data_IF_086017732504
#
_entry.id   IF_086017732504
#
_cell.length_a   1.000
_cell.length_b   1.000
_cell.length_c   1.000
_cell.angle_alpha   90.00
_cell.angle_beta   90.00
_cell.angle_gamma   90.00
#
_symmetry.space_group_name_H-M   'P 1'
#
loop_
_entity.id
_entity.type
_entity.pdbx_description
1 polymer ?
#
# COMPACT_ATOMS: atom_id res chain seq x y z
N UNK A 1 39.06 25.63 -7.79
CA UNK A 1 37.73 25.86 -6.91
C UNK A 1 36.81 26.22 -7.46
N UNK A 2 35.74 24.72 -7.19
CA UNK A 2 34.81 25.13 -7.60
C UNK A 2 33.64 24.82 -6.45
N UNK A 3 32.86 25.57 -5.95
CA UNK A 3 32.01 25.58 -5.03
C UNK A 3 30.98 25.24 -5.51
N UNK A 4 30.44 24.10 -4.87
CA UNK A 4 29.15 23.35 -5.29
C UNK A 4 28.31 23.90 -4.43
N UNK A 5 27.13 24.71 -5.01
CA UNK A 5 26.25 25.18 -4.14
C UNK A 5 25.58 24.09 -3.69
N UNK A 6 25.32 23.97 -2.36
CA UNK A 6 24.27 22.62 -1.34
C UNK A 6 22.85 23.40 -1.73
N UNK A 7 22.13 23.17 -2.57
CA UNK A 7 20.73 23.35 -2.53
C UNK A 7 20.28 22.76 -1.43
N UNK A 8 19.75 23.55 -0.57
CA UNK A 8 19.01 23.16 0.56
C UNK A 8 17.79 22.48 -0.03
N UNK A 9 17.52 21.37 0.15
CA UNK A 9 16.43 20.22 0.56
C UNK A 9 15.05 21.39 1.31
N UNK A 10 14.15 22.62 0.84
CA UNK A 10 13.63 22.51 1.64
C UNK A 10 12.35 21.20 2.07
N UNK A 11 11.66 21.05 3.22
CA UNK A 11 11.09 20.48 4.15
C UNK A 11 9.99 20.54 3.70
N UNK A 12 8.85 20.02 2.66
CA UNK A 12 7.41 20.31 2.17
C UNK A 12 6.45 20.34 3.52
N UNK A 13 6.35 18.97 4.00
CA UNK A 13 5.83 18.38 5.62
C UNK A 13 6.58 17.52 6.44
N UNK A 14 6.43 17.90 7.56
CA UNK A 14 6.67 16.75 8.52
C UNK A 14 5.47 16.52 9.40
N UNK A 15 5.38 14.68 10.10
CA UNK A 15 4.63 14.42 11.00
C UNK A 15 5.45 13.61 12.03
N UNK A 16 4.87 13.44 13.11
CA UNK A 16 5.06 13.02 14.60
C UNK A 16 3.92 11.91 14.78
N UNK A 17 4.66 10.68 14.40
CA UNK A 17 4.47 9.37 14.56
C UNK A 17 3.88 8.98 16.16
N UNK A 18 5.22 9.36 16.57
CA UNK A 18 5.33 8.82 17.78
C UNK A 18 6.04 7.43 18.32
N UNK A 19 6.13 6.38 17.59
CA UNK A 19 6.73 5.20 17.28
C UNK A 19 7.59 5.02 16.48
N UNK A 20 9.04 4.23 16.43
CA UNK A 20 10.01 4.37 15.25
C UNK A 20 9.26 3.71 13.71
N UNK A 21 9.41 4.31 12.68
CA UNK A 21 9.10 4.23 11.50
C UNK A 21 9.84 2.82 11.20
N UNK A 22 9.29 1.54 10.36
CA UNK A 22 10.14 0.30 10.26
C UNK A 22 10.16 0.54 8.61
N UNK A 23 9.56 0.80 7.69
CA UNK A 23 9.12 0.58 6.08
C UNK A 23 7.82 1.62 5.96
N UNK A 24 7.82 2.33 4.36
CA UNK A 24 7.32 3.20 3.84
C UNK A 24 6.92 2.91 2.58
N UNK A 25 5.73 2.25 1.96
CA UNK A 25 5.42 2.22 0.53
C UNK A 25 4.79 2.97 0.00
N UNK A 26 5.01 3.76 -1.11
CA UNK A 26 4.27 4.53 -2.20
C UNK A 26 3.04 3.65 -2.76
N UNK A 27 1.97 4.31 -3.58
CA UNK A 27 1.13 3.85 -3.93
C UNK A 27 -0.10 4.29 -3.76
N UNK A 28 -0.73 3.34 -4.32
CA UNK A 28 -2.40 3.99 -4.22
C UNK A 28 -3.42 2.53 -3.57
N UNK A 29 -3.53 3.03 -2.15
CA UNK A 29 -4.40 2.27 -1.14
C UNK A 29 -5.89 2.56 -0.91
N UNK A 30 -6.07 3.26 -1.20
CA UNK A 30 -7.58 3.65 -0.99
C UNK A 30 -7.65 3.66 -2.14
N UNK A 31 -9.12 2.78 -2.40
CA UNK A 31 -9.70 2.64 -3.23
C UNK A 31 -10.94 4.02 -3.70
N UNK A 32 -10.28 4.52 -4.49
CA UNK A 32 -11.34 5.30 -5.29
C UNK A 32 -12.75 4.45 -5.58
N UNK A 33 -14.10 4.78 -5.23
CA UNK A 33 -15.15 4.32 -5.64
C UNK A 33 -15.03 4.26 -7.38
N UNK A 34 -14.56 3.11 -7.54
CA UNK A 34 -14.52 3.03 -9.30
C UNK A 34 -16.40 2.84 -9.03
N UNK A 35 -16.95 3.09 -9.72
CA UNK A 35 -18.64 2.99 -10.20
C UNK A 35 -18.79 1.73 -9.78
N UNK A 36 -19.43 1.81 -9.09
CA UNK A 36 -20.79 0.60 -8.69
C UNK A 36 -21.28 0.11 -10.32
N UNK A 37 -21.12 -0.46 -10.56
CA UNK A 37 -21.58 -1.03 -11.87
C UNK A 37 -23.37 -1.08 -11.42
N UNK A 38 -23.90 0.03 -11.92
CA UNK A 38 -25.26 -0.25 -11.31
C UNK A 38 -26.55 -0.13 -12.60
N UNK A 39 -25.99 -1.73 -12.98
CA UNK A 39 -26.76 -2.55 -13.53
C UNK A 39 -28.59 -2.44 -13.75
N UNK A 40 -29.31 -1.08 -13.17
CA UNK A 40 -30.55 -1.02 -13.66
C UNK A 40 -31.12 -0.21 -13.32
N UNK A 41 -31.65 0.95 -14.29
CA UNK A 41 -33.04 1.50 -14.60
C UNK A 41 -32.38 2.78 -15.77
N UNK A 42 -33.23 2.35 -16.39
CA UNK A 42 -33.22 3.59 -17.46
C UNK A 42 -34.24 5.14 -16.79
N UNK A 43 -33.33 5.98 -17.40
CA UNK A 43 -33.92 7.73 -17.23
C UNK A 43 -33.14 8.27 -17.89
N UNK A 44 -33.51 8.85 -18.96
CA UNK A 44 -32.81 10.16 -19.72
C UNK A 44 -32.63 11.09 -18.55
N UNK A 45 -31.17 11.48 -18.71
CA UNK A 45 -30.95 12.18 -18.14
C UNK A 45 -29.51 12.82 -19.12
N UNK A 46 -29.23 14.01 -19.86
CA UNK A 46 -28.36 14.43 -20.64
C UNK A 46 -27.85 15.97 -19.57
N UNK A 47 -27.22 15.99 -18.98
CA UNK A 47 -26.50 16.93 -18.19
C UNK A 47 -25.31 16.36 -17.12
N UNK A 48 -24.00 17.39 -17.82
CA UNK A 48 -22.63 17.49 -16.93
C UNK A 48 -22.10 15.95 -16.49
N UNK A 49 -21.76 15.07 -17.00
CA UNK A 49 -20.07 14.55 -16.50
C UNK A 49 -18.99 15.17 -16.80
N UNK A 50 -19.03 16.21 -15.81
CA UNK A 50 -17.56 16.99 -16.07
C UNK A 50 -16.66 15.41 -15.09
N UNK A 51 -16.20 14.27 -16.01
CA UNK A 51 -15.33 13.64 -15.16
C UNK A 51 -14.09 14.63 -14.41
N UNK A 52 -14.60 14.62 -13.11
CA UNK A 52 -13.34 14.66 -12.33
C UNK A 52 -12.35 13.97 -12.56
N UNK A 53 -11.05 14.22 -13.08
CA UNK A 53 -9.84 13.47 -13.20
C UNK A 53 -9.41 14.31 -11.73
N UNK A 54 -10.06 13.54 -11.35
CA UNK A 54 -8.93 13.41 -9.58
C UNK A 54 -7.93 13.34 -10.13
N UNK A 55 -6.93 14.38 -10.13
CA UNK A 55 -5.46 13.59 -9.53
C UNK A 55 -5.35 12.63 -8.87
N UNK A 56 -4.78 11.53 -9.10
CA UNK A 56 -4.64 10.21 -8.46
C UNK A 56 -3.12 10.47 -7.62
N UNK A 57 -3.70 10.87 -6.42
CA UNK A 57 -2.94 11.77 -5.13
C UNK A 57 -2.35 10.65 -5.17
N UNK A 58 -0.57 10.38 -4.86
CA UNK A 58 0.08 9.91 -3.96
C UNK A 58 -0.09 9.17 -2.92
N UNK A 59 -0.17 8.07 -2.48
CA UNK A 59 -0.73 7.72 -0.75
C UNK A 59 0.42 6.87 -0.52
N UNK A 60 1.23 7.11 1.12
CA UNK A 60 1.92 6.16 1.92
C UNK A 60 2.13 5.95 2.82
N UNK A 61 1.93 4.16 2.75
CA UNK A 61 1.26 3.37 3.30
C UNK A 61 2.81 3.05 4.32
N UNK A 62 2.70 3.83 5.58
CA UNK A 62 3.96 3.71 6.69
C UNK A 62 3.48 2.59 7.74
N UNK A 63 4.54 1.38 7.84
CA UNK A 63 4.70 0.83 8.73
C UNK A 63 5.57 1.07 9.66
N UNK A 64 5.08 1.35 11.45
CA UNK A 64 5.88 1.19 12.54
C UNK A 64 5.92 -0.14 13.04
N UNK A 65 6.22 0.32 14.36
CA UNK A 65 6.58 -0.93 15.53
C UNK A 65 5.02 -1.55 16.06
N UNK A 66 3.66 -0.60 15.83
CA UNK A 66 2.46 -0.91 16.67
C UNK A 66 1.49 -0.58 15.53
N UNK A 67 1.61 0.27 14.53
CA UNK A 67 0.85 0.92 13.82
C UNK A 67 1.08 1.05 12.68
N UNK A 68 -0.04 0.81 11.33
CA UNK A 68 -0.16 0.53 9.79
C UNK A 68 -0.73 2.68 9.57
N UNK A 69 -0.20 2.96 9.26
CA UNK A 69 -0.59 4.51 8.58
C UNK A 69 -0.80 4.45 7.29
N UNK A 70 -1.81 5.40 6.83
CA UNK A 70 -2.01 5.68 4.86
C UNK A 70 -2.06 7.06 5.39
N UNK A 71 -1.24 8.18 4.59
CA UNK A 71 -0.93 9.40 4.68
C UNK A 71 -0.71 9.66 2.93
N UNK A 72 -1.76 10.74 2.77
CA UNK A 72 -1.69 11.53 1.67
C UNK A 72 -0.24 11.96 1.22
N UNK A 73 0.31 11.53 0.07
CA UNK A 73 1.49 12.10 -0.22
C UNK A 73 1.93 13.74 -0.16
N UNK A 74 1.13 14.23 -0.46
CA UNK A 74 1.53 15.95 -0.85
C UNK A 74 1.66 16.57 0.54
N UNK A 75 0.56 16.02 1.20
CA UNK A 75 0.36 16.66 2.25
C UNK A 75 0.52 16.15 3.63
N UNK A 76 1.02 14.76 4.06
CA UNK A 76 1.33 14.23 5.18
C UNK A 76 0.21 13.86 6.19
N UNK A 77 -1.45 14.03 5.51
CA UNK A 77 -2.60 13.98 6.30
C UNK A 77 -2.45 12.69 6.34
N UNK A 78 -2.91 12.11 7.37
CA UNK A 78 -3.45 10.96 7.82
C UNK A 78 -4.60 10.36 7.15
N UNK A 79 -4.89 9.80 6.01
CA UNK A 79 -5.62 9.23 6.01
C UNK A 79 -6.75 8.18 6.29
N UNK A 80 -5.72 7.07 6.87
CA UNK A 80 -6.42 5.98 8.07
C UNK A 80 -5.68 5.45 8.66
N UNK A 81 -5.30 5.11 10.08
CA UNK A 81 -4.54 4.50 11.27
C UNK A 81 -5.09 3.19 11.16
N UNK A 82 -4.06 2.05 11.63
CA UNK A 82 -4.52 0.90 11.94
C UNK A 82 -3.79 0.44 13.07
N UNK A 83 -4.02 0.19 14.24
CA UNK A 83 -3.27 -0.89 15.39
C UNK A 83 -2.34 -2.05 15.28
N UNK A 84 -1.86 -2.17 15.01
CA UNK A 84 -1.81 -4.04 14.58
C UNK A 84 -1.89 -4.62 16.13
N UNK A 85 -2.53 -5.54 16.16
CA UNK A 85 -2.98 -6.37 17.16
C UNK A 85 -1.84 -7.15 17.90
N UNK A 86 -0.80 -7.66 16.90
CA UNK A 86 0.50 -8.37 17.01
C UNK A 86 1.54 -7.15 16.92
N UNK A 87 2.33 -6.74 17.86
CA UNK A 87 3.36 -5.64 17.87
C UNK A 87 4.42 -5.59 17.34
N UNK A 88 4.46 -6.47 16.19
CA UNK A 88 6.08 -7.06 15.62
C UNK A 88 5.79 -6.95 14.18
N UNK A 89 5.43 -6.54 13.64
CA UNK A 89 5.88 -6.22 11.96
C UNK A 89 7.21 -6.26 12.02
N UNK A 90 7.32 -7.54 10.44
CA UNK A 90 8.74 -7.92 10.24
C UNK A 90 8.95 -7.29 9.34
N UNK A 91 8.33 -6.93 7.96
CA UNK A 91 7.92 -6.31 6.67
C UNK A 91 6.75 -6.16 5.91
N UNK A 92 6.96 -5.54 5.20
CA UNK A 92 5.54 -5.15 3.76
C UNK A 92 5.77 -5.07 2.47
N UNK A 93 5.40 -5.96 2.04
CA UNK A 93 4.94 -5.05 0.13
C UNK A 93 4.01 -4.80 -0.42
N UNK A 94 4.06 -4.35 -1.30
CA UNK A 94 2.83 -4.37 -2.63
C UNK A 94 2.83 -5.55 -3.19
N UNK A 95 1.36 -5.51 -3.39
CA UNK A 95 0.69 -6.57 -4.26
C UNK A 95 0.26 -5.86 -5.64
N UNK A 96 1.74 -5.76 -7.10
CA UNK A 96 1.29 -5.28 -8.17
C UNK A 96 0.41 -5.55 -8.41
N UNK A 97 -0.72 -4.93 -9.65
CA UNK A 97 -1.98 -4.24 -9.67
C UNK A 97 -1.87 -5.60 -11.11
N UNK A 98 -0.89 -6.00 -11.69
CA UNK A 98 -0.59 -6.83 -12.48
C UNK A 98 -0.87 -7.96 -12.35
N UNK A 99 -0.93 -8.60 -10.55
CA UNK A 99 -1.53 -9.93 -10.44
C UNK A 99 -2.36 -9.98 -10.19
N UNK A 100 -3.42 -8.96 -10.08
CA UNK A 100 -4.38 -8.90 -9.63
C UNK A 100 -5.72 -9.34 -10.64
N UNK A 101 -5.32 -9.59 -11.78
CA UNK A 101 -6.04 -10.46 -12.90
C UNK A 101 -7.37 -8.87 -13.65
N UNK A 102 -6.89 -7.57 -12.91
CA UNK A 102 -7.90 -6.85 -13.50
C UNK A 102 -7.03 -6.25 -14.61
N UNK A 103 -7.62 -6.49 -15.46
CA UNK A 103 -6.81 -5.68 -17.19
C UNK A 103 -7.03 -4.23 -17.21
N UNK A 104 -7.89 -3.30 -16.15
CA UNK A 104 -7.91 -2.14 -16.17
C UNK A 104 -7.26 -1.27 -15.14
N UNK A 105 -6.15 -1.36 -15.55
CA UNK A 105 -5.54 0.58 -15.18
C UNK A 105 -5.65 0.40 -13.36
N UNK A 106 -6.16 -0.12 -12.73
CA UNK A 106 -5.80 0.26 -11.09
C UNK A 106 -5.01 -0.53 -10.11
N UNK A 107 -4.65 0.41 -9.23
CA UNK A 107 -4.29 -0.05 -8.64
C UNK A 107 -4.98 -1.00 -7.36
N UNK A 108 -4.50 -2.47 -7.15
CA UNK A 108 -5.64 -3.09 -6.42
C UNK A 108 -5.14 -2.77 -5.02
N UNK A 109 -4.48 -1.87 -4.38
CA UNK A 109 -4.65 -1.21 -2.89
C UNK A 109 -4.24 -2.00 -2.13
N UNK A 110 -4.04 -3.50 -2.49
CA UNK A 110 -3.65 -4.83 -1.88
C UNK A 110 -1.88 -4.78 -1.68
N UNK A 111 -1.67 -5.05 -0.30
CA UNK A 111 -0.27 -5.42 0.33
C UNK A 111 -0.20 -6.49 1.05
N UNK A 112 1.07 -6.77 1.40
CA UNK A 112 1.07 -8.29 2.51
C UNK A 112 2.18 -7.84 3.56
N UNK A 113 1.44 -7.99 4.71
CA UNK A 113 2.37 -7.33 5.93
C UNK A 113 2.87 -9.05 6.37
N UNK A 114 4.19 -9.22 6.91
CA UNK A 114 4.88 -10.65 7.52
C UNK A 114 4.76 -9.80 8.78
N UNK A 115 4.51 -10.57 9.88
CA UNK A 115 4.66 -10.51 11.37
C UNK A 115 6.00 -11.30 11.96
N UNK A 116 6.31 -11.39 13.00
CA UNK A 116 7.82 -11.70 13.50
C UNK A 116 7.27 -12.94 14.55
N UNK A 117 6.06 -13.58 14.26
CA UNK A 117 5.38 -14.84 14.41
C UNK A 117 5.13 -15.59 13.36
N UNK A 118 6.16 -15.45 12.57
CA UNK A 118 6.14 -16.26 11.22
C UNK A 118 4.46 -16.31 10.19
N UNK A 119 3.74 -15.23 10.31
CA UNK A 119 2.35 -15.31 9.76
C UNK A 119 2.77 -14.16 8.64
N UNK A 120 1.73 -14.35 7.34
CA UNK A 120 2.09 -13.31 6.31
C UNK A 120 0.65 -13.07 5.85
N UNK A 121 0.30 -11.83 6.39
CA UNK A 121 -0.94 -11.28 6.14
C UNK A 121 -1.31 -10.61 4.71
N UNK A 122 -2.29 -10.67 3.92
CA UNK A 122 -3.05 -10.29 2.91
C UNK A 122 -3.52 -9.27 3.01
N UNK A 123 -3.51 -8.01 3.04
CA UNK A 123 -4.50 -7.23 3.02
C UNK A 123 -5.00 -6.39 1.33
N UNK A 124 -6.45 -5.50 1.33
CA UNK A 124 -7.33 -5.19 0.78
C UNK A 124 -7.71 -4.13 1.00
N UNK A 125 -6.89 -2.84 0.86
CA UNK A 125 -6.76 -1.57 1.84
C UNK A 125 -6.27 -2.05 3.47
N UNK A 126 -7.24 -1.84 4.12
CA UNK A 126 -7.11 -1.93 5.59
C UNK A 126 -7.80 -2.87 6.39
N UNK A 127 -8.74 -4.06 5.60
CA UNK A 127 -8.86 -5.29 5.60
C UNK A 127 -8.22 -6.34 5.38
N UNK A 128 -8.15 -7.63 6.30
CA UNK A 128 -7.21 -8.83 6.60
C UNK A 128 -8.42 -9.47 5.40
N UNK A 129 -7.69 -10.15 4.48
CA UNK A 129 -8.62 -10.87 3.24
C UNK A 129 -7.88 -12.22 3.66
N UNK A 130 -6.59 -12.60 3.96
CA UNK A 130 -6.18 -14.00 3.90
C UNK A 130 -4.69 -13.87 4.90
N UNK A 131 -4.49 -14.99 5.34
CA UNK A 131 -3.27 -15.04 6.63
C UNK A 131 -2.81 -16.27 6.39
N UNK A 132 -1.40 -16.82 5.98
CA UNK A 132 -0.79 -18.04 6.63
C UNK A 132 0.25 -18.03 7.45
N UNK A 133 0.38 -19.15 7.63
CA UNK A 133 2.23 -19.34 8.85
C UNK A 133 2.76 -20.06 7.49
N UNK A 134 4.49 -19.13 7.74
CA UNK A 134 5.03 -19.83 6.89
C UNK A 134 6.72 -20.14 7.63
N UNK A 135 7.23 -20.99 7.05
CA UNK A 135 8.36 -21.79 8.18
C UNK A 135 8.79 -20.75 8.87
N UNK A 136 9.29 -19.56 8.76
CA UNK A 136 10.15 -18.57 9.54
C UNK A 136 10.01 -17.39 9.04
N UNK A 137 9.99 -16.56 9.80
CA UNK A 137 9.90 -14.82 10.02
C UNK A 137 10.83 -14.17 8.59
N UNK A 138 9.78 -13.74 7.61
CA UNK A 138 10.12 -13.17 6.78
C UNK A 138 10.94 -11.95 7.19
N UNK A 139 12.24 -11.49 6.42
CA UNK A 139 13.03 -9.91 6.67
C UNK A 139 12.76 -9.17 5.42
N UNK A 140 12.07 -10.08 4.34
CA UNK A 140 11.41 -9.08 3.18
C UNK A 140 10.29 -9.70 2.20
N UNK A 141 9.66 -9.52 1.31
CA UNK A 141 8.82 -10.06 0.95
C UNK A 141 8.68 -9.19 -0.85
N UNK A 142 8.32 -9.93 -1.19
CA UNK A 142 7.94 -9.98 -3.23
C UNK A 142 7.17 -10.06 -3.35
N UNK A 143 6.03 -9.58 -4.27
CA UNK A 143 5.07 -10.60 -5.38
C UNK A 143 5.47 -10.66 -6.84
N UNK A 144 5.96 -11.75 -6.99
CA UNK A 144 6.22 -11.79 -8.45
C UNK A 144 5.65 -12.74 -9.53
N UNK A 145 6.19 -13.53 -11.12
CA UNK A 145 5.61 -13.66 -11.93
C UNK A 145 6.43 -14.92 -12.00
N UNK A 146 6.52 -16.22 -12.20
CA UNK A 146 7.18 -16.94 -12.98
C UNK A 146 6.63 -18.03 -13.75
N UNK A 147 7.09 -17.54 -15.24
CA UNK A 147 6.40 -18.19 -16.04
C UNK A 147 5.11 -17.61 -16.34
N UNK A 148 4.06 -18.77 -16.37
CA UNK A 148 2.89 -18.51 -16.42
C UNK A 148 2.36 -17.99 -15.00
N UNK A 149 2.53 -18.49 -14.27
CA UNK A 149 2.24 -18.34 -12.58
C UNK A 149 2.28 -16.68 -12.36
N UNK A 150 1.43 -15.95 -11.71
CA UNK A 150 1.63 -14.94 -11.46
C UNK A 150 1.16 -15.26 -9.99
N UNK A 151 1.36 -14.00 -9.24
CA UNK A 151 0.90 -14.16 -7.80
C UNK A 151 1.68 -14.83 -6.74
N UNK A 152 3.13 -14.97 -7.16
CA UNK A 152 3.70 -15.66 -6.08
C UNK A 152 4.66 -14.86 -5.21
N UNK A 153 4.23 -14.98 -4.02
CA UNK A 153 4.84 -14.42 -2.70
C UNK A 153 6.57 -15.05 -2.55
N UNK A 154 7.59 -14.67 -2.84
CA UNK A 154 8.44 -14.77 -2.42
C UNK A 154 9.31 -13.77 -1.29
N UNK A 155 9.68 -14.71 -0.10
CA UNK A 155 10.21 -14.32 1.20
C UNK A 155 11.31 -14.58 1.54
N UNK A 156 12.54 -13.57 1.45
CA UNK A 156 13.51 -13.88 2.04
C UNK A 156 13.83 -13.87 3.55
N UNK A 157 14.32 -14.69 3.81
CA UNK A 157 14.54 -15.15 5.38
C UNK A 157 16.09 -14.94 5.93
N UNK A 158 16.10 -14.47 7.05
CA UNK A 158 16.96 -14.82 7.76
C UNK A 158 17.94 -16.10 8.27
N UNK A 159 19.06 -16.43 7.93
CA UNK A 159 19.73 -17.62 7.84
C UNK A 159 20.19 -17.33 9.59
N UNK A 160 19.69 -17.90 10.87
CA UNK A 160 20.00 -17.60 12.51
C UNK A 160 21.88 -18.10 12.00
#
# INVERSE_FOLDING_TARGET
>A
NGLRSIRSAMVEWSMHIGEPCRQILEGHFSSSPAASDNNNRSSNNLHNDTRRSGSVQSELLVLCDKSLFLLKGETGGVIQQRRLERADASCMCIVPASVGGRESGGSSGNFLLAGQDATVQVYSGFNLVWAAKVPTVPVQMAVTSFGNQKGLIVCRMRLC
#
